data_IF_987647311890
#
_entry.id   IF_987647311890
#
_cell.length_a   1.000
_cell.length_b   1.000
_cell.length_c   1.000
_cell.angle_alpha   90.00
_cell.angle_beta   90.00
_cell.angle_gamma   90.00
#
_symmetry.space_group_name_H-M   'P 1'
#
loop_
_entity.id
_entity.type
_entity.pdbx_description
1 polymer ?
#
# COMPACT_ATOMS: atom_id res chain seq x y z
N UNK A 1 -8.17 -23.45 1.73
CA UNK A 1 -7.61 -22.99 3.26
C UNK A 1 -6.48 -23.08 2.64
N UNK A 2 -5.77 -22.00 2.53
CA UNK A 2 -4.44 -22.11 1.92
C UNK A 2 -3.51 -22.18 3.30
N UNK A 3 -2.28 -23.13 3.10
CA UNK A 3 -1.23 -23.06 4.00
C UNK A 3 0.02 -22.15 4.29
N UNK A 4 -0.32 -20.83 5.12
CA UNK A 4 0.18 -19.57 4.77
C UNK A 4 1.10 -19.50 6.31
N UNK A 5 2.76 -19.17 6.42
CA UNK A 5 3.38 -18.81 7.06
C UNK A 5 2.81 -18.30 7.94
N UNK A 6 2.42 -18.55 9.51
CA UNK A 6 2.02 -17.50 10.36
C UNK A 6 2.85 -16.30 10.74
N UNK A 7 3.79 -16.26 10.21
CA UNK A 7 4.95 -15.14 10.88
C UNK A 7 5.04 -13.48 10.31
N UNK A 8 4.11 -13.81 9.60
CA UNK A 8 4.12 -12.06 8.09
C UNK A 8 2.48 -11.92 8.86
N UNK A 9 1.69 -12.38 8.97
CA UNK A 9 0.02 -11.94 8.67
C UNK A 9 -0.86 -11.88 10.60
N UNK A 10 0.13 -11.27 11.61
CA UNK A 10 -0.38 -11.48 12.35
C UNK A 10 -0.87 -9.93 12.49
N UNK A 11 -2.44 -9.34 12.85
CA UNK A 11 -2.68 -8.36 13.02
C UNK A 11 -1.83 -7.84 14.25
N UNK A 12 -1.05 -6.97 14.14
CA UNK A 12 -0.44 -6.04 15.34
C UNK A 12 -1.30 -4.88 15.42
N UNK A 13 -1.37 -4.89 16.86
CA UNK A 13 -2.16 -3.63 17.26
C UNK A 13 -1.48 -2.60 17.08
N UNK A 14 -0.10 -2.24 16.69
CA UNK A 14 0.51 -1.21 15.79
C UNK A 14 1.21 -1.51 14.89
N UNK A 15 1.00 -1.85 13.35
CA UNK A 15 1.67 -1.91 12.47
C UNK A 15 2.97 -1.32 12.39
N UNK A 16 4.30 -1.88 12.33
CA UNK A 16 5.23 -1.41 12.07
C UNK A 16 5.91 -1.36 10.93
N UNK A 17 6.91 -0.19 10.15
CA UNK A 17 7.29 0.02 9.08
C UNK A 17 8.29 -1.37 9.10
N UNK A 18 8.62 -1.54 7.82
CA UNK A 18 9.28 -2.64 7.56
C UNK A 18 11.04 -1.66 7.51
N UNK A 19 11.77 -2.29 7.90
CA UNK A 19 13.18 -2.04 7.64
C UNK A 19 13.75 -2.39 7.36
N UNK A 20 15.11 -2.06 6.16
CA UNK A 20 15.79 -2.12 5.48
C UNK A 20 15.08 -2.83 4.28
N UNK A 21 13.90 -2.27 3.85
CA UNK A 21 13.29 -3.02 2.14
C UNK A 21 14.24 -2.82 1.13
N UNK A 22 14.61 -3.92 0.45
CA UNK A 22 15.12 -3.78 -0.54
C UNK A 22 14.42 -3.12 -2.13
N UNK A 23 14.71 -2.44 -2.44
CA UNK A 23 14.02 -1.95 -3.70
C UNK A 23 14.81 -1.91 -5.00
N UNK A 24 15.86 -2.54 -4.89
CA UNK A 24 16.70 -3.02 -6.32
C UNK A 24 15.73 -3.70 -7.25
N UNK A 25 14.84 -4.15 -7.15
CA UNK A 25 14.26 -4.94 -8.04
C UNK A 25 12.66 -4.00 -8.54
N UNK A 26 12.47 -2.75 -7.67
CA UNK A 26 11.45 -2.07 -8.36
C UNK A 26 11.83 -1.46 -9.72
N UNK A 27 11.53 -1.65 -11.03
CA UNK A 27 11.32 -0.30 -11.85
C UNK A 27 11.83 0.83 -11.38
N UNK A 28 12.42 1.44 -12.24
CA UNK A 28 12.91 2.66 -12.01
C UNK A 28 11.91 3.89 -12.05
N UNK A 29 11.15 4.06 -12.91
CA UNK A 29 9.59 4.76 -12.73
C UNK A 29 9.00 4.93 -12.28
N UNK A 30 8.93 4.12 -11.31
CA UNK A 30 7.94 3.68 -10.25
C UNK A 30 8.89 4.35 -8.69
N UNK A 31 10.50 4.33 -8.57
CA UNK A 31 11.08 4.69 -7.57
C UNK A 31 10.60 6.52 -6.95
N UNK A 32 9.92 6.82 -7.08
CA UNK A 32 9.54 8.25 -6.74
C UNK A 32 8.32 7.96 -6.14
N UNK A 33 7.80 6.82 -5.95
CA UNK A 33 6.86 6.66 -4.96
C UNK A 33 6.57 5.68 -4.04
N UNK A 34 8.35 5.34 -3.46
CA UNK A 34 8.91 4.42 -2.17
C UNK A 34 8.78 5.02 -1.24
N UNK A 35 8.69 6.51 -1.06
CA UNK A 35 8.15 7.33 0.42
C UNK A 35 6.83 6.74 0.68
N UNK A 36 5.95 6.96 -0.29
CA UNK A 36 4.23 6.26 -0.22
C UNK A 36 4.21 4.91 0.10
N UNK A 37 4.84 4.01 -0.43
CA UNK A 37 5.16 2.45 -0.09
C UNK A 37 5.21 2.63 0.76
N UNK A 38 6.29 3.47 1.65
CA UNK A 38 6.58 3.01 3.01
C UNK A 38 5.96 3.78 3.86
N UNK A 39 5.21 4.47 3.76
CA UNK A 39 4.31 5.20 4.92
C UNK A 39 2.93 4.19 4.55
N UNK A 40 2.21 3.96 3.93
CA UNK A 40 0.98 3.54 3.96
C UNK A 40 0.96 1.52 3.64
N UNK A 41 1.92 0.98 3.04
CA UNK A 41 2.16 -0.37 3.30
C UNK A 41 2.32 -1.65 4.51
N UNK A 42 2.15 -0.59 4.85
CA UNK A 42 2.61 -1.98 6.18
C UNK A 42 0.96 -1.71 6.63
N UNK A 43 -0.20 -0.88 6.35
CA UNK A 43 -1.45 -1.13 7.16
C UNK A 43 -2.23 -2.12 6.09
N UNK A 44 -1.97 -3.57 6.78
CA UNK A 44 -2.20 -4.92 5.92
C UNK A 44 -3.95 -4.82 6.10
N UNK A 45 -4.77 -4.48 7.37
CA UNK A 45 -5.90 -4.99 7.76
C UNK A 45 -7.13 -4.11 7.40
N UNK A 46 -7.78 -4.54 7.16
CA UNK A 46 -9.21 -3.44 6.91
C UNK A 46 -9.38 -2.58 8.17
N UNK A 47 -9.60 -3.15 8.93
CA UNK A 47 -10.26 -2.48 10.71
C UNK A 47 -8.83 -1.03 10.35
N UNK A 48 -7.18 -1.61 10.73
CA UNK A 48 -6.42 -0.48 10.84
C UNK A 48 -6.45 0.27 9.50
N UNK A 49 -6.70 0.00 8.63
CA UNK A 49 -6.79 0.88 7.23
C UNK A 49 -7.76 1.77 7.76
N UNK A 50 -9.21 1.57 7.96
CA UNK A 50 -9.65 2.40 8.39
C UNK A 50 -9.58 3.40 9.53
N UNK A 51 -8.72 2.87 10.67
CA UNK A 51 -8.93 3.35 11.87
C UNK A 51 -7.81 5.02 11.59
N UNK A 52 -6.83 4.29 10.61
CA UNK A 52 -6.03 5.46 10.19
C UNK A 52 -6.48 6.44 9.33
N UNK A 53 -7.27 6.12 8.15
CA UNK A 53 -8.57 6.85 7.63
C UNK A 53 -8.97 7.47 8.32
N UNK A 54 -10.01 6.82 9.66
CA UNK A 54 -10.87 7.98 10.26
C UNK A 54 -9.92 9.32 11.08
N UNK A 55 -8.68 9.32 11.10
CA UNK A 55 -7.45 10.09 12.36
C UNK A 55 -6.74 10.39 11.53
N UNK A 56 -6.98 10.74 10.01
CA UNK A 56 -6.61 11.32 9.09
C UNK A 56 -6.87 12.81 9.24
N UNK A 57 -5.93 14.04 9.03
CA UNK A 57 -6.59 15.46 8.62
C UNK A 57 -6.66 15.65 7.22
N UNK A 58 -7.26 16.30 6.76
CA UNK A 58 -7.36 17.34 5.65
C UNK A 58 -6.34 17.15 4.61
N UNK A 59 -5.00 17.68 5.15
CA UNK A 59 -3.96 17.33 4.30
C UNK A 59 -3.33 16.36 4.14
N UNK A 60 -3.16 15.13 4.94
CA UNK A 60 -2.98 13.81 4.80
C UNK A 60 -4.19 13.15 3.87
N UNK A 61 -5.21 13.36 3.88
CA UNK A 61 -6.44 13.13 2.46
C UNK A 61 -6.43 13.50 1.68
N UNK A 62 -5.98 14.90 1.53
CA UNK A 62 -5.79 15.64 -0.15
C UNK A 62 -4.46 14.92 -0.75
N UNK A 63 -3.44 14.06 0.37
CA UNK A 63 -1.78 14.15 -0.33
C UNK A 63 -2.26 12.44 -0.53
N UNK A 64 -2.86 11.76 0.11
CA UNK A 64 -3.50 10.64 -0.82
C UNK A 64 -4.81 10.66 -1.53
N UNK A 65 -5.19 11.22 -1.94
CA UNK A 65 -6.09 11.64 -3.40
C UNK A 65 -5.19 11.91 -4.29
N UNK A 66 -4.05 12.45 -3.81
CA UNK A 66 -3.32 13.12 -4.76
C UNK A 66 -2.09 11.89 -5.07
N UNK A 67 -2.09 10.78 -4.71
CA UNK A 67 -1.27 9.72 -4.87
C UNK A 67 -2.31 8.94 -5.23
N UNK A 68 -3.58 8.62 -4.88
CA UNK A 68 -4.99 7.67 -5.85
C UNK A 68 -4.85 8.34 -7.84
N UNK A 69 -4.74 9.31 -7.50
CA UNK A 69 -4.05 9.96 -8.94
C UNK A 69 -3.31 9.26 -9.62
N UNK A 70 -2.24 9.64 -9.01
CA UNK A 70 -0.96 8.82 -9.71
C UNK A 70 -0.52 7.16 -9.94
N UNK A 71 -1.11 7.04 -8.96
CA UNK A 71 -0.70 5.47 -8.69
C UNK A 71 -2.33 4.64 -9.75
N UNK A 72 -3.47 4.98 -9.62
CA UNK A 72 -4.21 4.16 -10.22
C UNK A 72 -4.42 3.73 -11.66
N UNK A 73 -3.87 5.05 -12.58
CA UNK A 73 -4.03 4.94 -14.00
C UNK A 73 -2.26 3.71 -14.29
N UNK A 74 -1.58 3.34 -13.17
CA UNK A 74 -0.70 2.33 -13.18
C UNK A 74 -0.63 0.91 -12.21
N UNK A 75 -2.17 1.07 -11.80
CA UNK A 75 -1.83 -0.12 -10.53
C UNK A 75 -1.85 -1.53 -11.59
N UNK A 76 -2.52 -1.35 -12.61
CA UNK A 76 -2.33 -2.82 -13.36
C UNK A 76 -0.60 -3.06 -13.56
N UNK A 77 -0.06 -2.25 -14.15
CA UNK A 77 1.48 -2.53 -14.29
C UNK A 77 2.06 -2.74 -12.72
N UNK A 78 1.91 -2.15 -11.92
CA UNK A 78 2.44 -2.45 -10.25
C UNK A 78 1.96 -3.71 -10.29
N UNK A 79 0.90 -4.34 -10.21
CA UNK A 79 0.51 -5.69 -9.89
C UNK A 79 1.21 -6.58 -11.31
N UNK A 80 1.30 -6.14 -12.24
CA UNK A 80 2.52 -7.52 -13.18
C UNK A 80 3.38 -7.28 -12.30
N UNK A 81 3.90 -6.15 -12.08
CA UNK A 81 4.96 -6.49 -10.98
C UNK A 81 5.39 -6.81 -10.16
N UNK A 82 4.31 -6.90 -9.80
CA UNK A 82 3.98 -7.56 -7.65
C UNK A 82 4.09 -9.33 -8.16
N UNK A 83 3.52 -9.70 -8.97
CA UNK A 83 3.19 -10.92 -9.77
C UNK A 83 4.53 -11.61 -10.01
N UNK A 84 5.25 -10.67 -10.72
CA UNK A 84 6.61 -11.51 -11.28
C UNK A 84 8.26 -11.17 -10.03
N UNK A 85 7.94 -10.38 -8.97
CA UNK A 85 8.48 -10.54 -7.82
C UNK A 85 8.18 -11.56 -6.83
N UNK A 86 6.80 -11.76 -6.84
CA UNK A 86 6.15 -12.87 -5.50
C UNK A 86 5.67 -12.01 -4.79
N UNK A 87 4.77 -11.51 -4.54
CA UNK A 87 4.20 -10.75 -2.86
C UNK A 87 4.37 -11.86 -1.70
N UNK A 88 4.66 -12.83 -1.50
CA UNK A 88 5.40 -13.21 -0.35
C UNK A 88 6.80 -13.24 -0.06
N UNK A 89 7.29 -13.23 -1.06
CA UNK A 89 8.81 -13.53 -1.83
C UNK A 89 9.85 -11.52 -1.43
N UNK A 90 8.55 -11.24 -2.00
CA UNK A 90 9.39 -9.52 -1.97
C UNK A 90 9.12 -8.42 -0.73
N UNK A 91 9.64 -7.97 -0.09
CA UNK A 91 8.53 -7.02 1.20
C UNK A 91 8.35 -5.36 0.67
N UNK A 92 9.02 -5.42 -0.67
CA UNK A 92 8.68 -4.64 -1.27
C UNK A 92 7.36 -4.28 -2.13
N UNK A 93 7.64 -5.57 -2.73
CA UNK A 93 6.05 -6.09 -3.22
C UNK A 93 5.06 -6.08 -2.40
N UNK A 94 5.30 -6.52 -1.05
CA UNK A 94 3.60 -6.69 -0.31
C UNK A 94 3.51 -4.91 0.13
N UNK A 95 4.81 -3.99 0.46
CA UNK A 95 4.39 -2.78 0.80
C UNK A 95 3.86 -2.27 -0.86
N UNK A 96 4.20 -2.37 -1.62
CA UNK A 96 3.48 -1.68 -2.94
C UNK A 96 1.61 -2.49 -3.25
N UNK A 97 1.72 -3.21 -2.49
CA UNK A 97 0.25 -3.81 -2.76
C UNK A 97 -0.49 -3.62 -1.52
N UNK A 98 -0.66 -3.52 -0.82
CA UNK A 98 -0.82 -2.78 0.67
C UNK A 98 -1.30 -0.91 0.48
N UNK A 99 -0.45 -0.63 -0.64
CA UNK A 99 -0.94 1.14 -0.63
C UNK A 99 -1.52 0.58 -1.60
N UNK A 100 -1.82 0.06 -2.44
CA UNK A 100 -2.42 -0.12 -3.43
C UNK A 100 -3.92 -0.15 -2.81
N UNK A 101 -3.93 -1.22 -1.64
CA UNK A 101 -5.23 -1.76 -1.14
C UNK A 101 -5.75 -0.58 -0.18
N UNK A 102 -4.54 0.43 0.53
CA UNK A 102 -4.85 1.52 1.41
C UNK A 102 -5.79 2.46 0.45
N UNK A 103 -5.10 3.25 -0.96
CA UNK A 103 -5.43 3.48 -1.54
C UNK A 103 -7.12 3.32 -2.36
N UNK A 104 -7.58 1.82 -2.80
CA UNK A 104 -8.39 1.32 -2.89
C UNK A 104 -9.33 1.93 -1.72
N UNK A 105 -9.47 1.00 -0.45
CA UNK A 105 -10.70 1.25 0.73
C UNK A 105 -10.65 2.81 0.83
N UNK A 106 -9.53 3.77 1.00
CA UNK A 106 -9.74 5.15 1.03
C UNK A 106 -10.76 5.96 0.13
N UNK A 107 -10.90 5.14 -1.21
CA UNK A 107 -12.01 5.56 -2.61
C UNK A 107 -13.11 4.76 -2.33
N UNK A 108 -13.38 3.45 -1.74
CA UNK A 108 -14.61 3.01 -1.92
C UNK A 108 -14.96 3.40 -0.74
N UNK A 109 -14.43 3.38 0.82
CA UNK A 109 -15.46 4.09 1.49
C UNK A 109 -15.85 5.99 1.63
N UNK A 110 -14.96 6.58 0.63
CA UNK A 110 -15.14 8.25 0.30
C UNK A 110 -14.50 8.68 0.71
N UNK A 111 -13.25 8.52 1.57
CA UNK A 111 -12.27 9.25 2.24
C UNK A 111 -12.06 10.19 1.25
N UNK A 112 -11.69 9.65 0.05
CA UNK A 112 -11.01 10.40 -1.37
C UNK A 112 -12.13 10.34 -2.59
N UNK A 113 -12.03 11.07 -3.34
CA UNK A 113 -12.51 11.48 -4.54
C UNK A 113 -11.85 11.21 -5.72
N UNK A 114 -12.24 9.96 -6.85
CA UNK A 114 -11.11 9.74 -8.03
C UNK A 114 -11.60 11.04 -8.76
N UNK A 115 -10.73 12.04 -9.28
CA UNK A 115 -10.92 13.28 -10.43
C UNK A 115 -11.33 12.01 -11.47
N UNK A 116 -11.66 11.41 -11.78
CA UNK A 116 -12.40 11.08 -13.46
C UNK A 116 -12.73 11.99 -14.03
#
# INVERSE_FOLDING_TARGET
MLPYPSSFWKPAENPTRPENVDWSQLPDRFRHLINFFESYGYFQFESVIMDKLKSMNKDELSYISSMYDIINPISDDLHIWIDSVGLTESKAAALVYFSILFLDMASYYGFIKSKI
#
